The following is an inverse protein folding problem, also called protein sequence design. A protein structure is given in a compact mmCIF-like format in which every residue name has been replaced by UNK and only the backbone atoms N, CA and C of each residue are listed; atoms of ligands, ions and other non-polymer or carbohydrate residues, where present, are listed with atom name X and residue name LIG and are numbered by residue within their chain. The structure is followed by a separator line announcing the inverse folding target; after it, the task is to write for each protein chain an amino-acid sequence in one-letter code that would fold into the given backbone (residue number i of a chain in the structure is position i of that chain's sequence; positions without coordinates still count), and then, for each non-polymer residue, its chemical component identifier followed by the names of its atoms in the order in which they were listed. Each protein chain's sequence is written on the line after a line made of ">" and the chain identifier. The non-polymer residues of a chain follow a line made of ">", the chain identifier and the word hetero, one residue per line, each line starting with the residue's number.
data_IF_986283871498
#
_entry.id   IF_986283871498
#
_cell.length_a   1.000
_cell.length_b   1.000
_cell.length_c   1.000
_cell.angle_alpha   90.00
_cell.angle_beta   90.00
_cell.angle_gamma   90.00
#
_symmetry.space_group_name_H-M   'P 1'
#
loop_
_entity.id
_entity.type
_entity.pdbx_description
1 polymer ?
#
# COMPACT_ATOMS: atom_id res chain seq x y z
N UNK A 1 -41.36 -27.99 45.43
CA UNK A 1 -41.46 -27.24 43.74
C UNK A 1 -41.03 -25.84 43.72
N UNK A 2 -39.20 -25.59 43.20
CA UNK A 2 -38.83 -24.28 43.27
C UNK A 2 -37.23 -24.85 42.72
N UNK A 3 -37.07 -25.29 42.19
CA UNK A 3 -35.77 -25.59 41.03
C UNK A 3 -35.44 -25.77 39.80
N UNK A 4 -36.70 -25.59 39.12
CA UNK A 4 -36.81 -25.61 37.76
C UNK A 4 -36.58 -24.24 36.64
N UNK A 5 -37.30 -23.07 37.74
CA UNK A 5 -37.41 -22.09 37.31
C UNK A 5 -36.18 -21.29 37.14
N UNK A 6 -34.82 -21.54 37.97
CA UNK A 6 -34.00 -21.16 37.95
C UNK A 6 -32.93 -21.18 36.89
N UNK A 7 -32.93 -22.74 36.31
CA UNK A 7 -32.59 -23.18 34.94
C UNK A 7 -32.88 -22.38 33.67
N UNK A 8 -34.07 -22.37 33.77
CA UNK A 8 -34.84 -21.39 32.52
C UNK A 8 -34.58 -20.33 32.57
N UNK A 9 -34.60 -19.76 34.00
CA UNK A 9 -33.84 -18.07 33.47
C UNK A 9 -32.74 -17.93 33.12
N UNK A 10 -32.02 -18.91 33.97
CA UNK A 10 -30.19 -19.20 33.48
C UNK A 10 -29.65 -19.63 32.53
N UNK A 11 -30.54 -20.28 31.24
CA UNK A 11 -30.19 -20.30 29.73
C UNK A 11 -31.07 -19.25 28.95
N UNK A 12 -32.03 -18.62 29.47
CA UNK A 12 -32.60 -17.50 28.69
C UNK A 12 -31.59 -16.33 28.82
N UNK A 13 -31.43 -16.08 29.76
CA UNK A 13 -30.12 -14.87 30.20
C UNK A 13 -28.96 -15.05 29.45
N UNK A 14 -28.54 -16.33 29.29
CA UNK A 14 -27.25 -16.95 28.13
C UNK A 14 -27.88 -17.03 26.90
N UNK A 15 -28.44 -17.27 26.38
CA UNK A 15 -29.05 -16.63 24.90
C UNK A 15 -29.21 -15.27 24.78
N UNK A 16 -30.15 -14.19 26.07
CA UNK A 16 -29.92 -13.19 25.63
C UNK A 16 -28.61 -12.24 25.34
N UNK A 17 -27.67 -12.82 25.82
CA UNK A 17 -26.17 -12.35 25.88
C UNK A 17 -25.54 -12.22 24.48
N UNK A 18 -25.55 -14.00 24.02
CA UNK A 18 -25.15 -14.69 23.34
C UNK A 18 -25.57 -13.44 21.83
N UNK A 19 -26.63 -13.62 21.59
CA UNK A 19 -27.28 -12.55 20.61
C UNK A 19 -27.06 -10.84 20.57
N UNK A 20 -26.24 -10.67 21.59
CA UNK A 20 -26.18 -8.98 21.62
C UNK A 20 -24.44 -9.07 21.33
N UNK A 21 -23.38 -10.34 20.70
CA UNK A 21 -22.43 -10.03 20.22
C UNK A 21 -22.77 -9.31 18.99
N UNK A 22 -21.74 -8.26 18.67
CA UNK A 22 -21.47 -7.62 17.69
C UNK A 22 -21.12 -8.75 16.59
N UNK A 23 -21.78 -8.98 15.15
CA UNK A 23 -21.12 -9.70 14.40
C UNK A 23 -19.85 -8.61 13.86
N UNK A 24 -18.98 -9.00 14.32
CA UNK A 24 -17.79 -8.30 13.86
C UNK A 24 -17.94 -8.37 12.23
N UNK A 25 -18.43 -7.23 11.73
CA UNK A 25 -18.35 -7.26 9.89
C UNK A 25 -16.87 -7.28 9.80
N UNK A 26 -16.36 -8.01 9.07
CA UNK A 26 -15.38 -8.27 8.49
C UNK A 26 -15.19 -7.32 7.05
N UNK A 27 -15.00 -6.25 7.62
CA UNK A 27 -14.67 -5.36 6.47
C UNK A 27 -12.98 -5.36 6.19
N UNK A 28 -13.02 -6.86 5.18
CA UNK A 28 -11.66 -7.54 4.86
C UNK A 28 -11.13 -6.71 3.34
N UNK A 29 -10.19 -6.14 3.15
CA UNK A 29 -9.75 -6.52 1.92
C UNK A 29 -10.40 -7.87 0.99
N UNK A 30 -10.42 -7.16 -0.65
CA UNK A 30 -10.93 -8.72 -1.21
C UNK A 30 -10.32 -7.74 -2.69
N UNK A 31 -9.57 -9.34 -3.46
CA UNK A 31 -9.41 -9.56 -4.61
C UNK A 31 -10.81 -9.17 -5.46
N UNK A 32 -10.96 -8.27 -6.60
CA UNK A 32 -12.56 -7.61 -7.20
C UNK A 32 -13.25 -6.90 -6.75
N UNK A 33 -12.76 -6.33 -5.42
CA UNK A 33 -14.00 -5.04 -4.15
C UNK A 33 -14.59 -4.37 -5.68
N UNK A 34 -14.09 -3.90 -6.05
CA UNK A 34 -14.77 -3.31 -7.50
C UNK A 34 -15.39 -4.00 -8.54
N UNK A 35 -15.61 -5.01 -8.65
CA UNK A 35 -15.90 -6.15 -9.77
C UNK A 35 -17.52 -5.31 -9.89
N UNK A 36 -18.33 -5.20 -9.18
CA UNK A 36 -19.52 -4.73 -9.05
C UNK A 36 -20.09 -3.17 -9.22
N UNK A 37 -19.13 -2.64 -8.73
CA UNK A 37 -19.09 -0.56 -8.39
C UNK A 37 -18.47 -0.20 -9.62
N UNK A 38 -17.62 -0.82 -9.82
CA UNK A 38 -16.58 0.01 -10.79
C UNK A 38 -15.52 -0.87 -11.31
N UNK A 39 -16.18 -2.18 -12.28
CA UNK A 39 -15.47 -3.18 -12.78
C UNK A 39 -14.31 -2.69 -13.98
N UNK A 40 -14.13 -1.97 -14.46
CA UNK A 40 -12.83 -1.07 -15.08
C UNK A 40 -12.10 -0.75 -14.17
N UNK A 41 -11.99 -0.37 -12.49
CA UNK A 41 -11.10 0.41 -12.46
C UNK A 41 -9.78 0.07 -12.24
N UNK A 42 -9.57 -1.48 -12.17
CA UNK A 42 -8.19 -1.98 -12.12
C UNK A 42 -7.23 -2.02 -13.54
N UNK A 43 -8.34 -2.02 -14.90
CA UNK A 43 -7.94 -1.77 -16.02
C UNK A 43 -6.83 -0.38 -16.31
N UNK A 44 -7.98 0.61 -15.60
CA UNK A 44 -7.68 2.06 -15.79
C UNK A 44 -6.61 2.60 -15.35
N UNK A 45 -6.30 2.27 -13.79
CA UNK A 45 -5.10 2.02 -13.42
C UNK A 45 -3.86 1.83 -14.21
N UNK A 46 -3.99 0.22 -14.44
CA UNK A 46 -2.87 -0.30 -15.30
C UNK A 46 -2.60 0.43 -16.29
N UNK A 47 -3.53 0.83 -17.52
CA UNK A 47 -3.09 1.59 -18.70
C UNK A 47 -2.81 2.46 -18.16
N UNK A 48 -3.11 3.75 -17.04
CA UNK A 48 -2.34 5.02 -16.37
C UNK A 48 -1.54 4.85 -16.37
N UNK A 49 -0.65 3.93 -15.47
CA UNK A 49 0.10 3.76 -14.78
C UNK A 49 1.29 2.93 -16.33
N UNK A 50 1.10 2.01 -16.80
CA UNK A 50 1.83 1.89 -17.99
C UNK A 50 2.00 3.13 -19.07
N UNK A 51 1.21 4.01 -19.38
CA UNK A 51 1.45 5.04 -20.17
C UNK A 51 2.61 5.93 -19.14
N UNK A 52 2.62 5.87 -18.17
CA UNK A 52 3.18 6.85 -17.44
C UNK A 52 4.52 6.32 -16.88
N UNK A 53 4.56 5.22 -17.00
CA UNK A 53 5.90 4.79 -16.87
C UNK A 53 7.37 4.58 -18.12
N UNK A 54 6.11 4.34 -19.23
CA UNK A 54 6.32 4.46 -20.67
C UNK A 54 7.01 5.72 -21.09
N UNK A 55 6.51 6.73 -20.31
CA UNK A 55 7.18 7.84 -20.66
C UNK A 55 8.30 8.06 -19.65
N UNK A 56 8.25 8.11 -17.99
CA UNK A 56 8.91 8.05 -17.27
C UNK A 56 9.28 7.15 -16.19
N UNK A 57 10.66 6.38 -16.70
CA UNK A 57 10.36 4.84 -16.44
C UNK A 57 10.77 5.10 -14.43
N UNK A 58 11.36 5.92 -14.35
CA UNK A 58 11.39 6.25 -12.88
C UNK A 58 10.22 6.73 -11.94
N UNK A 59 8.92 6.82 -12.41
CA UNK A 59 7.76 6.95 -11.97
C UNK A 59 7.20 5.81 -11.32
N UNK A 60 8.23 4.31 -12.37
CA UNK A 60 7.48 2.81 -11.46
C UNK A 60 8.12 3.12 -9.90
N UNK A 61 9.47 3.26 -10.01
CA UNK A 61 10.31 3.22 -8.48
C UNK A 61 9.74 3.94 -7.62
N UNK A 62 9.09 5.23 -8.17
CA UNK A 62 8.29 6.27 -7.21
C UNK A 62 7.00 5.79 -6.67
N UNK A 63 6.28 5.07 -7.77
CA UNK A 63 5.05 4.60 -7.23
C UNK A 63 4.99 3.54 -6.03
N UNK A 64 6.40 2.62 -6.52
CA UNK A 64 6.79 1.54 -4.95
C UNK A 64 6.71 2.67 -3.58
N UNK A 65 7.47 3.33 -4.24
CA UNK A 65 8.07 4.36 -3.22
C UNK A 65 7.13 4.91 -2.13
N UNK A 66 6.46 5.60 -2.83
CA UNK A 66 5.11 5.91 -2.49
C UNK A 66 4.10 4.87 -1.58
N UNK A 67 3.87 3.93 -2.17
CA UNK A 67 3.10 3.24 -1.45
C UNK A 67 3.74 2.67 -0.49
N UNK A 68 5.32 2.20 -0.10
CA UNK A 68 6.11 1.62 0.69
C UNK A 68 5.52 3.38 2.46
N UNK A 69 5.88 4.42 1.65
CA UNK A 69 5.99 5.46 2.89
C UNK A 69 4.41 5.53 3.43
N UNK A 70 3.77 5.52 2.34
CA UNK A 70 2.17 5.66 2.88
C UNK A 70 1.49 4.21 4.40
N UNK A 71 1.94 3.40 3.90
CA UNK A 71 1.83 1.91 4.61
C UNK A 71 2.91 2.42 6.05
N UNK A 72 3.63 3.12 5.83
CA UNK A 72 4.80 2.58 7.38
C UNK A 72 4.33 3.81 7.93
N UNK A 73 4.14 5.12 7.38
CA UNK A 73 3.71 6.55 7.79
C UNK A 73 2.44 5.87 8.35
N UNK A 74 1.24 5.87 7.70
CA UNK A 74 -0.22 5.56 8.54
C UNK A 74 0.01 4.59 9.56
N UNK A 75 0.73 3.64 9.76
CA UNK A 75 1.41 2.66 10.96
C UNK A 75 1.35 3.11 12.03
N UNK A 76 2.23 4.55 11.93
CA UNK A 76 2.71 5.15 12.93
C UNK A 76 0.91 6.02 13.31
N UNK A 77 0.15 5.61 13.37
CA UNK A 77 -1.01 6.16 14.12
C UNK A 77 -0.79 5.53 15.86
N UNK A 78 0.66 5.01 15.62
CA UNK A 78 1.37 4.83 16.99
C UNK A 78 1.83 5.83 17.58
N UNK A 79 2.26 7.39 16.69
CA UNK A 79 3.28 8.00 16.76
C UNK A 79 2.39 9.47 17.55
N UNK A 80 3.12 9.91 18.51
CA UNK A 80 2.50 10.99 19.29
C UNK A 80 1.68 12.25 18.02
N UNK A 81 0.49 12.66 18.43
CA UNK A 81 0.71 13.70 17.64
C UNK A 81 1.59 15.20 17.70
N UNK A 82 1.73 15.38 18.87
CA UNK A 82 3.19 15.88 19.38
C UNK A 82 4.44 15.42 18.66
N UNK A 83 5.16 13.90 18.25
CA UNK A 83 6.35 13.91 18.23
C UNK A 83 6.08 14.29 16.33
N UNK A 84 4.81 14.06 15.98
CA UNK A 84 4.32 14.15 14.29
C UNK A 84 4.54 15.54 14.03
N UNK A 85 4.00 16.23 14.91
CA UNK A 85 4.61 17.78 14.76
C UNK A 85 5.63 18.71 14.74
N UNK A 86 6.46 17.69 16.09
CA UNK A 86 7.95 18.02 15.87
C UNK A 86 8.47 17.78 14.78
N UNK A 87 8.15 16.52 13.86
CA UNK A 87 9.20 16.16 12.95
C UNK A 87 8.79 17.44 11.72
N UNK A 88 7.91 17.58 11.93
CA UNK A 88 7.03 18.74 10.51
C UNK A 88 7.86 19.72 10.99
N UNK A 89 7.98 20.38 12.01
CA UNK A 89 9.13 21.49 12.37
C UNK A 89 10.21 21.61 11.89
N UNK A 90 10.80 20.53 12.45
CA UNK A 90 12.19 20.13 11.73
C UNK A 90 12.57 20.47 10.88
N UNK A 91 11.89 19.47 9.78
CA UNK A 91 11.91 19.60 8.39
C UNK A 91 11.67 20.78 7.77
N UNK A 92 11.39 21.58 8.49
CA UNK A 92 11.48 23.48 7.72
C UNK A 92 12.36 23.80 8.20
N UNK A 93 13.54 23.47 9.13
CA UNK A 93 14.31 24.38 9.29
C UNK A 93 15.90 24.13 8.51
N UNK A 94 16.02 22.61 7.81
CA UNK A 94 17.33 22.63 6.73
C UNK A 94 16.93 23.04 5.15
N UNK A 95 16.57 23.76 4.75
CA UNK A 95 16.93 24.21 3.22
C UNK A 95 17.91 24.86 2.91
N UNK A 96 18.87 24.35 3.39
CA UNK A 96 20.50 25.16 2.82
C UNK A 96 21.47 23.77 2.01
N UNK A 97 21.34 23.80 0.91
CA UNK A 97 22.58 23.19 0.17
C UNK A 97 22.66 21.85 0.48
N UNK A 98 21.76 20.82 0.50
CA UNK A 98 22.14 19.88 -0.36
C UNK A 98 21.97 19.93 -2.10
N UNK A 99 23.38 20.03 -2.54
CA UNK A 99 23.41 19.77 -4.26
C UNK A 99 22.30 18.61 -4.13
N UNK A 100 21.28 18.56 -5.07
CA UNK A 100 20.14 18.05 -5.56
C UNK A 100 21.04 16.74 -6.87
N UNK A 101 22.05 15.76 -6.01
CA UNK A 101 22.71 14.98 -6.51
C UNK A 101 22.36 13.77 -6.55
N UNK A 102 21.55 12.82 -7.52
CA UNK A 102 20.79 11.57 -7.61
C UNK A 102 21.58 10.53 -8.13
N UNK A 103 21.38 9.55 -7.73
CA UNK A 103 22.45 7.96 -7.89
C UNK A 103 21.16 7.09 -8.34
N UNK A 104 21.65 6.14 -9.13
CA UNK A 104 20.97 4.87 -9.25
C UNK A 104 20.85 3.77 -7.94
N UNK A 105 19.80 3.41 -7.36
CA UNK A 105 20.26 2.44 -6.47
C UNK A 105 20.72 0.87 -6.76
N UNK A 106 20.41 0.73 -7.86
CA UNK A 106 20.86 -0.31 -8.95
C UNK A 106 21.41 0.16 -9.82
N UNK A 107 23.00 0.37 -9.69
CA UNK A 107 24.21 0.65 -10.75
C UNK A 107 23.98 -0.01 -12.31
N UNK A 108 23.53 -1.34 -12.18
CA UNK A 108 23.66 -2.21 -13.22
C UNK A 108 22.54 -2.29 -14.10
N UNK A 109 21.49 -2.15 -13.23
CA UNK A 109 20.27 -1.98 -14.07
C UNK A 109 18.98 -1.45 -13.67
N UNK A 110 19.28 0.43 -13.48
CA UNK A 110 18.52 1.15 -12.56
C UNK A 110 16.92 1.22 -13.10
N UNK A 111 16.39 0.70 -14.05
CA UNK A 111 15.37 0.80 -14.58
C UNK A 111 14.75 -0.71 -14.69
N UNK A 112 14.82 -1.43 -14.02
CA UNK A 112 14.72 -2.89 -14.11
C UNK A 112 14.58 -3.53 -12.68
N UNK A 113 12.95 -3.94 -12.70
CA UNK A 113 12.69 -4.11 -11.27
C UNK A 113 13.26 -5.88 -11.25
N UNK A 114 14.56 -6.34 -10.63
CA UNK A 114 15.00 -8.14 -10.96
C UNK A 114 15.66 -7.77 -9.58
N UNK A 115 16.69 -9.48 -9.63
CA UNK A 115 17.26 -9.66 -8.45
C UNK A 115 18.62 -8.69 -8.35
N UNK A 116 19.32 -8.05 -9.80
CA UNK A 116 20.01 -7.66 -9.66
C UNK A 116 20.72 -6.87 -8.67
N UNK A 117 20.31 -5.89 -7.94
CA UNK A 117 19.90 -5.59 -6.37
C UNK A 117 20.86 -6.55 -5.64
N UNK A 118 20.23 -7.41 -5.39
CA UNK A 118 20.94 -8.84 -4.67
C UNK A 118 22.32 -8.79 -4.91
N UNK A 119 22.71 -9.25 -6.45
CA UNK A 119 23.65 -9.86 -6.83
C UNK A 119 25.18 -8.76 -6.79
N UNK A 120 24.33 -7.57 -6.27
CA UNK A 120 25.60 -6.03 -6.47
C UNK A 120 25.80 -6.26 -4.48
N UNK A 121 24.89 -6.36 -3.55
CA UNK A 121 26.11 -6.35 -2.21
C UNK A 121 26.78 -7.39 -1.96
N UNK A 122 27.10 -8.46 -1.88
CA UNK A 122 28.14 -9.08 -1.85
C UNK A 122 29.62 -8.25 -1.91
N UNK A 123 29.18 -7.86 -3.41
CA UNK A 123 30.38 -6.60 -3.96
C UNK A 123 30.55 -5.47 -3.26
N UNK A 124 29.52 -5.14 -1.76
CA UNK A 124 30.05 -4.03 -1.28
C UNK A 124 29.27 -3.01 -2.37
N UNK A 125 28.46 -3.26 -2.89
CA UNK A 125 28.03 -2.57 -4.12
C UNK A 125 26.51 -1.72 -3.71
N UNK A 126 26.01 -1.82 -2.89
CA UNK A 126 25.12 -1.25 -1.74
C UNK A 126 25.02 -0.04 -1.50
N UNK A 127 23.88 0.78 -1.99
CA UNK A 127 23.90 2.39 -1.86
C UNK A 127 23.48 2.52 -0.40
N UNK A 128 22.89 2.04 0.56
CA UNK A 128 22.18 2.57 1.51
C UNK A 128 23.34 1.97 2.90
N UNK A 129 23.39 2.22 3.94
CA UNK A 129 23.64 1.47 5.23
C UNK A 129 23.37 0.16 5.30
N UNK A 130 21.42 0.38 5.16
CA UNK A 130 20.43 -0.63 5.55
C UNK A 130 20.64 -1.51 4.24
N UNK A 131 21.36 -1.46 3.16
CA UNK A 131 21.37 -2.07 2.18
C UNK A 131 22.52 -3.32 2.25
N UNK A 132 23.45 -2.84 2.59
CA UNK A 132 24.82 -3.47 3.35
C UNK A 132 24.64 -3.95 4.52
N UNK A 133 23.28 -3.95 5.55
CA UNK A 133 23.02 -4.76 6.77
C UNK A 133 22.35 -5.84 6.18
N UNK A 134 21.97 -6.40 5.05
CA UNK A 134 21.45 -7.53 4.41
C UNK A 134 22.13 -8.84 4.73
N UNK A 135 23.91 -8.20 4.07
CA UNK A 135 24.48 -9.13 4.27
C UNK A 135 25.17 -9.33 5.30
N UNK A 136 25.40 -8.50 6.40
CA UNK A 136 26.40 -8.74 7.67
C UNK A 136 25.34 -9.31 8.59
N UNK A 137 24.21 -9.46 8.66
CA UNK A 137 23.25 -9.97 9.75
C UNK A 137 23.38 -11.06 9.19
N UNK A 138 24.06 -12.29 10.42
CA UNK A 138 23.70 -13.67 9.63
C UNK A 138 22.48 -13.78 9.11
N UNK A 139 21.21 -13.86 10.21
CA UNK A 139 20.02 -14.09 9.75
C UNK A 139 19.67 -13.57 8.34
N UNK A 140 19.68 -12.64 7.66
CA UNK A 140 19.60 -11.90 6.48
C UNK A 140 20.45 -12.77 5.52
N UNK A 141 21.81 -12.83 5.75
CA UNK A 141 22.22 -13.33 4.80
C UNK A 141 21.68 -14.80 3.94
N UNK A 142 21.13 -15.50 4.36
CA UNK A 142 20.50 -16.99 3.52
C UNK A 142 19.47 -16.56 2.63
N UNK A 143 18.74 -15.43 2.74
CA UNK A 143 17.71 -15.12 1.99
C UNK A 143 18.57 -14.40 0.90
N UNK A 144 19.70 -13.22 1.08
CA UNK A 144 20.05 -12.40 0.28
C UNK A 144 20.87 -13.65 -0.52
N UNK A 145 21.36 -14.68 -0.60
CA UNK A 145 21.90 -15.44 -1.33
C UNK A 145 21.28 -16.31 -1.90
N UNK A 146 19.92 -16.62 -1.39
CA UNK A 146 18.87 -17.44 -2.18
C UNK A 146 18.64 -16.51 -3.20
N UNK A 147 18.07 -15.40 -2.67
CA UNK A 147 17.05 -14.15 -4.32
C UNK A 147 18.09 -13.67 -5.02
N UNK A 148 19.56 -13.68 -5.02
CA UNK A 148 20.72 -13.94 -5.80
C UNK A 148 20.69 -15.05 -6.52
N UNK A 149 20.71 -16.30 -6.33
CA UNK A 149 20.46 -17.44 -7.16
C UNK A 149 19.10 -17.61 -8.09
N UNK A 150 18.09 -16.90 -7.62
CA UNK A 150 16.96 -17.57 -8.06
C UNK A 150 15.55 -16.15 -8.28
N UNK A 151 15.48 -15.90 -9.60
CA UNK A 151 14.94 -14.37 -9.58
C UNK A 151 13.73 -14.58 -9.31
N UNK A 152 12.95 -15.98 -9.91
CA UNK A 152 11.84 -16.33 -9.54
C UNK A 152 11.09 -16.21 -8.10
N UNK A 153 12.08 -16.91 -7.26
CA UNK A 153 11.76 -17.05 -6.06
C UNK A 153 11.90 -15.65 -5.31
N UNK A 154 13.10 -14.67 -5.80
CA UNK A 154 12.74 -13.27 -5.51
C UNK A 154 11.34 -12.92 -5.43
N UNK A 155 10.70 -12.59 -7.33
CA UNK A 155 9.57 -12.12 -7.33
C UNK A 155 8.58 -12.56 -6.50
N UNK A 156 8.32 -14.27 -6.34
CA UNK A 156 7.27 -14.22 -5.17
C UNK A 156 7.28 -14.43 -3.88
N UNK A 157 8.64 -13.64 -3.35
CA UNK A 157 8.26 -13.14 -2.27
C UNK A 157 8.40 -11.69 -2.11
N UNK A 158 9.26 -11.15 -3.19
CA UNK A 158 8.55 -10.20 -3.38
C UNK A 158 6.88 -9.24 -3.13
N UNK A 159 6.24 -10.07 -4.26
CA UNK A 159 4.96 -9.68 -3.90
C UNK A 159 4.19 -10.27 -3.14
N UNK A 160 4.60 -11.41 -2.36
CA UNK A 160 3.97 -11.89 -1.03
C UNK A 160 4.21 -10.65 -0.18
N UNK A 161 5.48 -10.36 -0.04
CA UNK A 161 5.83 -8.93 1.33
C UNK A 161 5.02 -8.00 0.42
N UNK A 162 4.83 -7.34 -0.65
CA UNK A 162 3.92 -5.94 -0.74
C UNK A 162 2.15 -6.21 -0.68
N UNK A 163 2.04 -7.35 -0.91
CA UNK A 163 0.87 -7.66 -0.49
C UNK A 163 0.20 -7.43 0.59
N UNK A 164 1.73 -7.90 1.58
CA UNK A 164 1.47 -8.09 3.17
C UNK A 164 1.50 -6.70 3.91
N UNK A 165 2.86 -5.69 2.83
CA UNK A 165 2.78 -4.38 3.42
C UNK A 165 1.16 -3.23 3.14
N UNK A 166 0.50 -3.72 2.22
CA UNK A 166 -0.48 -3.25 1.82
C UNK A 166 -1.57 -3.53 2.85
N UNK A 167 -1.64 -4.14 3.75
CA UNK A 167 -2.77 -4.35 4.40
C UNK A 167 -2.31 -4.19 5.88
N UNK A 168 -1.48 -3.41 6.10
CA UNK A 168 -1.19 -2.45 7.43
C UNK A 168 -2.13 -1.56 7.55
N UNK A 169 -2.70 -1.73 8.45
CA UNK A 169 -3.30 -0.59 9.13
C UNK A 169 -4.50 -0.06 8.53
N UNK A 170 -5.34 -0.48 7.27
CA UNK A 170 -5.83 -0.42 6.79
C UNK A 170 -7.68 -0.15 7.14
N UNK A 171 -7.95 1.05 6.56
CA UNK A 171 -9.24 1.05 6.91
C UNK A 171 -10.21 0.80 6.53
N UNK A 172 -11.50 -0.04 6.86
CA UNK A 172 -12.38 -0.29 6.58
C UNK A 172 -14.19 -0.21 6.40
N UNK A 173 -14.67 -1.30 5.59
CA UNK A 173 -15.72 0.00 5.75
C UNK A 173 -16.40 0.67 6.28
N UNK A 174 -17.09 1.41 7.08
CA UNK A 174 -17.18 3.16 7.06
C UNK A 174 -16.36 3.69 7.76
N UNK A 175 -15.08 2.95 8.78
CA UNK A 175 -13.78 3.73 8.86
C UNK A 175 -13.26 4.60 7.10
N UNK A 176 -13.12 6.08 7.50
CA UNK A 176 -12.80 6.70 6.93
C UNK A 176 -13.30 6.68 5.94
N UNK A 177 -12.70 7.75 4.63
CA UNK A 177 -13.93 8.00 3.48
C UNK A 177 -13.26 7.88 1.90
N UNK A 178 -13.94 7.81 0.70
CA UNK A 178 -13.49 7.82 -0.48
C UNK A 178 -13.03 9.37 -0.47
N UNK A 179 -12.20 9.47 -0.94
CA UNK A 179 -11.89 11.62 -1.84
C UNK A 179 -11.83 11.63 -2.77
N UNK A 180 -12.76 12.53 -2.88
CA UNK A 180 -12.69 13.21 -4.07
C UNK A 180 -11.40 13.66 -4.70
N UNK A 181 -10.79 14.30 -3.97
CA UNK A 181 -9.69 14.86 -4.53
C UNK A 181 -8.22 13.55 -3.34
N UNK A 182 -7.27 13.58 -3.85
CA UNK A 182 -5.92 12.82 -2.84
C UNK A 182 -5.45 13.35 -2.11
N UNK A 183 -5.29 15.03 -2.24
CA UNK A 183 -4.49 15.59 -1.43
C UNK A 183 -5.23 16.07 -0.65
N UNK A 184 -6.90 16.00 -0.62
CA UNK A 184 -7.34 16.68 0.36
C UNK A 184 -8.68 15.82 0.81
N UNK A 185 -8.78 16.13 2.16
CA UNK A 185 -10.36 15.44 3.17
C UNK A 185 -11.51 16.10 2.74
N UNK A 186 -12.57 15.19 2.35
CA UNK A 186 -13.54 16.15 2.03
C UNK A 186 -14.63 17.05 2.89
N UNK A 187 -14.92 17.64 2.55
CA UNK A 187 -15.32 18.50 3.57
C UNK A 187 -16.92 18.17 4.03
N UNK A 188 -16.84 18.35 5.37
CA UNK A 188 -18.08 17.93 6.21
C UNK A 188 -19.71 17.96 5.86
N UNK A 189 -20.54 17.25 5.37
CA UNK A 189 -21.55 17.16 4.54
C UNK A 189 -22.55 18.00 5.52
N UNK A 190 -23.01 18.89 5.11
CA UNK A 190 -24.32 19.18 5.55
C UNK A 190 -24.66 19.30 4.73
N UNK A 191 -25.24 17.61 4.30
CA UNK A 191 -25.85 17.79 2.94
C UNK A 191 -25.26 17.18 1.53
N UNK A 192 -24.59 16.38 0.61
CA UNK A 192 -24.56 15.28 -0.07
C UNK A 192 -25.56 14.88 -1.03
N UNK A 193 -26.17 15.44 -1.77
CA UNK A 193 -26.50 15.28 -3.26
C UNK A 193 -26.00 14.36 -4.06
N UNK A 194 -26.43 13.50 -4.06
CA UNK A 194 -25.51 12.40 -5.66
C UNK A 194 -25.27 13.47 -6.51
N UNK A 195 -23.90 14.04 -6.99
CA UNK A 195 -23.62 14.18 -8.21
C UNK A 195 -22.86 13.23 -8.84
N UNK A 196 -23.41 13.51 -10.05
CA UNK A 196 -22.22 12.04 -11.20
C UNK A 196 -21.00 13.03 -11.31
N UNK A 197 -19.77 12.04 -11.11
CA UNK A 197 -18.61 12.41 -11.43
C UNK A 197 -18.50 12.47 -13.00
N UNK A 198 -18.62 13.56 -13.12
CA UNK A 198 -17.90 13.47 -14.30
C UNK A 198 -16.08 13.57 -14.39
N UNK A 199 -15.40 12.27 -15.13
CA UNK A 199 -13.87 12.08 -14.88
C UNK A 199 -13.42 13.38 -16.12
N UNK A 200 -13.25 14.56 -15.99
CA UNK A 200 -13.05 15.05 -17.30
C UNK A 200 -11.63 14.95 -17.21
N UNK A 201 -10.95 14.52 -18.12
CA UNK A 201 -10.16 14.22 -18.97
C UNK A 201 -8.54 15.10 -18.40
N UNK A 202 -7.78 14.45 -17.63
CA UNK A 202 -6.01 14.36 -17.51
C UNK A 202 -5.53 13.55 -18.11
N UNK A 203 -6.23 12.29 -18.87
CA UNK A 203 -4.82 11.94 -20.07
C UNK A 203 -6.00 12.07 -21.27
N UNK A 204 -5.12 12.92 -22.24
CA UNK A 204 -5.58 12.62 -23.68
C UNK A 204 -6.14 11.25 -24.08
N UNK A 205 -6.94 11.22 -24.61
CA UNK A 205 -7.14 9.88 -25.23
C UNK A 205 -6.59 9.32 -26.38
N UNK A 206 -5.45 8.54 -26.30
CA UNK A 206 -4.70 7.61 -27.13
C UNK A 206 -6.02 7.51 -28.11
N UNK A 207 -6.49 8.38 -29.07
CA UNK A 207 -7.31 7.16 -30.24
C UNK A 207 -6.43 6.57 -31.49
N UNK A 208 -6.77 5.27 -31.30
CA UNK A 208 -6.26 4.68 -32.78
C UNK A 208 -5.75 3.53 -32.79
N UNK A 209 -6.18 2.26 -32.56
CA UNK A 209 -5.34 0.84 -32.91
C UNK A 209 -6.53 -0.38 -32.53
N UNK A 210 -7.21 -0.68 -33.28
CA UNK A 210 -7.60 -1.79 -33.38
C UNK A 210 -6.79 -2.68 -33.43
N UNK A 211 -6.97 -3.92 -32.43
CA UNK A 211 -6.46 -5.52 -32.32
C UNK A 211 -7.57 -6.08 -32.23
N UNK A 212 -7.48 -6.52 -33.86
CA UNK A 212 -8.63 -8.00 -34.19
C UNK A 212 -8.12 -9.03 -33.52
N UNK A 213 -9.10 -10.04 -33.02
CA UNK A 213 -8.30 -10.79 -32.73
C UNK A 213 -8.50 -11.91 -33.27
N UNK A 214 -6.98 -12.67 -33.45
CA UNK A 214 -6.45 -13.95 -33.72
C UNK A 214 -5.73 -15.15 -33.27
#
# INVERSE_FOLDING_TARGET
>A
MASSNWLALAMAVAVAVASTLPAASRAQLQVGFYNTSCPRAEALVRQAVAAAVANTSGLAAGLIRLHFHDCFVRASGTISPAYQALLEALCAGNTEQSSNVTTAIDLSTPATLDNNYYKLLPLNLGLFFSDDQLIRNATLLPFVNAFTANETLWKEKFAAAMIKMGNIDVLTGTQGEIRLNCSAVNAPSSSASAGTMIIDTVFPDADGGEVAAS
#
